data_IF_370721579123
#
_entry.id   IF_370721579123
#
_cell.length_a   1.000
_cell.length_b   1.000
_cell.length_c   1.000
_cell.angle_alpha   90.00
_cell.angle_beta   90.00
_cell.angle_gamma   90.00
#
_symmetry.space_group_name_H-M   'P 1'
#
loop_
_entity.id
_entity.type
_entity.pdbx_description
1 polymer ?
#
# COMPACT_ATOMS: atom_id res chain seq x y z
N UNK A 1 -18.95 -28.22 -43.35
CA UNK A 1 -19.50 -27.29 -42.84
C UNK A 1 -19.12 -25.88 -43.24
N UNK A 2 -19.63 -24.96 -43.59
CA UNK A 2 -18.93 -23.82 -44.69
C UNK A 2 -18.98 -22.76 -43.39
N UNK A 3 -17.25 -22.10 -43.45
CA UNK A 3 -17.24 -21.32 -42.45
C UNK A 3 -17.70 -19.88 -42.52
N UNK A 4 -18.40 -19.21 -41.64
CA UNK A 4 -19.40 -17.96 -41.63
C UNK A 4 -19.29 -17.08 -40.83
N UNK A 5 -17.68 -17.40 -40.38
CA UNK A 5 -17.42 -16.78 -38.69
C UNK A 5 -15.88 -16.32 -39.33
N UNK A 6 -15.84 -14.64 -39.35
CA UNK A 6 -14.50 -14.27 -39.67
C UNK A 6 -13.31 -15.06 -39.12
N UNK A 7 -13.72 -15.50 -37.21
CA UNK A 7 -12.97 -15.75 -36.04
C UNK A 7 -12.38 -17.05 -37.24
N UNK A 8 -13.02 -18.09 -36.94
CA UNK A 8 -13.14 -19.26 -37.51
C UNK A 8 -12.00 -19.72 -38.94
N UNK A 9 -11.70 -18.13 -39.71
CA UNK A 9 -10.72 -18.32 -40.56
C UNK A 9 -9.68 -17.48 -40.66
N UNK A 10 -9.35 -17.41 -39.48
CA UNK A 10 -7.61 -16.84 -38.66
C UNK A 10 -7.52 -17.49 -37.72
N UNK A 11 -8.36 -18.93 -37.43
CA UNK A 11 -7.23 -19.59 -36.70
C UNK A 11 -7.08 -20.85 -37.47
N UNK A 12 -5.67 -21.05 -37.19
CA UNK A 12 -4.99 -22.25 -37.48
C UNK A 12 -5.57 -23.87 -37.57
N UNK A 13 -6.60 -23.82 -36.41
CA UNK A 13 -7.55 -25.12 -36.90
C UNK A 13 -7.83 -25.55 -38.14
N UNK A 14 -8.26 -24.63 -38.40
CA UNK A 14 -9.22 -24.22 -40.17
C UNK A 14 -8.42 -24.65 -41.19
N UNK A 15 -6.84 -24.82 -40.77
CA UNK A 15 -5.55 -25.59 -41.45
C UNK A 15 -5.70 -26.73 -42.27
N UNK A 16 -5.27 -27.18 -43.46
CA UNK A 16 -5.08 -28.74 -43.85
C UNK A 16 -3.54 -29.17 -43.29
N UNK A 17 -3.63 -30.32 -42.41
CA UNK A 17 -2.54 -30.81 -42.34
C UNK A 17 -1.51 -31.38 -43.82
N UNK A 18 -0.13 -30.66 -43.69
CA UNK A 18 0.52 -30.44 -44.12
C UNK A 18 0.71 -28.72 -45.28
N UNK A 19 0.07 -28.60 -44.93
CA UNK A 19 -0.03 -27.03 -45.63
C UNK A 19 1.09 -25.78 -45.12
N UNK A 20 1.57 -25.27 -46.31
CA UNK A 20 3.00 -24.73 -46.15
C UNK A 20 2.75 -23.39 -45.32
N UNK A 21 1.49 -22.93 -44.73
CA UNK A 21 0.82 -21.74 -44.28
C UNK A 21 1.04 -22.00 -42.67
N UNK A 22 1.40 -23.32 -42.64
CA UNK A 22 1.77 -23.88 -40.72
C UNK A 22 3.51 -23.68 -40.33
N UNK A 23 4.18 -23.68 -41.67
CA UNK A 23 5.79 -23.10 -41.14
C UNK A 23 5.71 -21.53 -41.56
N UNK A 24 5.04 -20.64 -41.99
CA UNK A 24 4.75 -18.99 -41.44
C UNK A 24 4.02 -19.17 -40.58
N UNK A 25 3.19 -19.67 -39.72
CA UNK A 25 2.97 -19.04 -38.57
C UNK A 25 4.33 -19.67 -37.14
N UNK A 26 4.69 -21.08 -38.04
CA UNK A 26 5.89 -21.31 -36.35
C UNK A 26 7.33 -19.70 -37.00
N UNK A 27 7.59 -19.83 -38.13
CA UNK A 27 8.46 -18.39 -38.22
C UNK A 27 7.78 -17.41 -37.65
N UNK A 28 6.89 -17.00 -37.75
CA UNK A 28 6.36 -15.74 -37.57
C UNK A 28 6.37 -15.47 -35.67
N UNK A 29 6.07 -16.82 -35.07
CA UNK A 29 5.87 -17.40 -33.89
C UNK A 29 7.59 -16.73 -33.01
N UNK A 30 8.72 -17.37 -33.53
CA UNK A 30 10.00 -16.94 -33.43
C UNK A 30 10.45 -15.56 -33.73
N UNK A 31 10.05 -15.27 -34.74
CA UNK A 31 10.13 -13.39 -34.68
C UNK A 31 9.66 -13.00 -34.24
N UNK A 32 8.57 -13.02 -33.25
CA UNK A 32 8.02 -11.91 -33.05
C UNK A 32 8.12 -12.97 -30.91
N UNK A 33 8.82 -13.31 -30.67
CA UNK A 33 8.98 -14.44 -29.75
C UNK A 33 10.32 -13.67 -29.15
N UNK A 34 11.63 -13.33 -30.61
CA UNK A 34 12.78 -12.93 -30.21
C UNK A 34 13.04 -11.82 -30.33
N UNK A 35 11.42 -10.65 -30.85
CA UNK A 35 11.28 -9.54 -30.79
C UNK A 35 11.16 -9.17 -29.25
N UNK A 36 10.36 -9.77 -28.93
CA UNK A 36 9.76 -9.52 -27.49
C UNK A 36 10.88 -9.46 -26.70
N UNK A 37 11.60 -10.56 -26.61
CA UNK A 37 13.11 -10.93 -25.65
C UNK A 37 13.36 -10.07 -26.05
N UNK A 38 13.99 -9.37 -26.99
CA UNK A 38 15.25 -8.20 -27.18
C UNK A 38 14.29 -7.04 -26.70
N UNK A 39 13.33 -6.47 -26.52
CA UNK A 39 12.51 -5.62 -25.93
C UNK A 39 12.28 -5.65 -24.63
N UNK A 40 11.98 -6.94 -23.97
CA UNK A 40 12.43 -7.28 -22.64
C UNK A 40 13.53 -7.17 -22.33
N UNK A 41 14.71 -7.58 -23.00
CA UNK A 41 16.29 -7.32 -22.83
C UNK A 41 17.05 -5.73 -22.27
N UNK A 42 16.34 -4.88 -23.21
CA UNK A 42 16.47 -3.47 -22.98
C UNK A 42 16.12 -2.54 -22.33
N UNK A 43 14.06 -3.07 -21.81
CA UNK A 43 13.56 -2.59 -21.01
C UNK A 43 14.30 -3.31 -19.32
N UNK A 44 14.88 -4.30 -19.26
CA UNK A 44 15.52 -5.26 -17.92
C UNK A 44 16.91 -3.90 -18.01
N UNK A 45 17.47 -3.42 -18.94
CA UNK A 45 18.72 -2.85 -18.74
C UNK A 45 17.94 -1.22 -18.05
N UNK A 46 17.27 -0.80 -18.68
CA UNK A 46 16.79 0.38 -18.34
C UNK A 46 15.75 0.57 -16.86
N UNK A 47 15.40 -0.67 -16.30
CA UNK A 47 14.73 -0.94 -15.10
C UNK A 47 15.68 -1.04 -14.18
N UNK A 48 17.07 -1.97 -14.10
CA UNK A 48 17.84 -1.89 -13.20
C UNK A 48 18.89 -0.62 -13.22
N UNK A 49 19.19 -0.06 -14.06
CA UNK A 49 19.77 1.44 -14.06
C UNK A 49 19.01 2.14 -12.82
N UNK A 50 17.74 2.17 -13.52
CA UNK A 50 16.95 3.22 -12.13
C UNK A 50 16.81 2.89 -10.96
N UNK A 51 16.19 1.15 -10.86
CA UNK A 51 16.14 0.90 -9.49
C UNK A 51 17.86 1.24 -8.47
N UNK A 52 19.02 0.78 -9.73
CA UNK A 52 20.43 1.32 -8.85
C UNK A 52 20.04 2.76 -8.34
N UNK A 53 19.53 3.90 -9.40
CA UNK A 53 19.68 5.80 -9.27
C UNK A 53 18.67 5.36 -8.17
N UNK A 54 17.28 4.70 -7.65
CA UNK A 54 16.55 4.89 -7.26
C UNK A 54 17.37 4.14 -5.53
N UNK A 55 17.87 3.41 -5.18
CA UNK A 55 18.45 2.63 -4.09
C UNK A 55 20.01 3.23 -3.38
N UNK A 56 20.41 4.53 -4.65
CA UNK A 56 21.22 5.22 -3.92
C UNK A 56 20.96 6.48 -3.07
N UNK A 57 19.91 6.76 -3.73
CA UNK A 57 19.12 7.92 -2.56
C UNK A 57 19.45 7.96 -0.97
N UNK A 58 19.67 8.76 -0.27
CA UNK A 58 19.51 8.74 1.26
C UNK A 58 18.55 8.63 1.33
N UNK A 59 17.79 7.43 1.98
CA UNK A 59 16.60 7.25 2.48
C UNK A 59 16.85 5.99 3.64
N UNK A 60 16.21 6.76 5.20
CA UNK A 60 15.97 6.38 6.15
C UNK A 60 15.84 4.67 6.44
N UNK A 61 15.14 3.98 5.01
CA UNK A 61 14.87 2.66 4.82
C UNK A 61 16.22 1.94 4.59
N UNK A 62 17.54 2.19 4.07
CA UNK A 62 18.46 2.21 3.64
C UNK A 62 19.77 1.88 4.59
N UNK A 63 19.41 2.77 6.03
CA UNK A 63 19.92 2.99 7.11
C UNK A 63 19.47 2.21 8.27
N UNK A 64 18.55 1.22 8.50
CA UNK A 64 17.51 0.74 9.46
C UNK A 64 17.46 -0.69 8.27
N UNK A 65 17.58 -1.42 9.62
CA UNK A 65 17.20 -3.19 10.19
C UNK A 65 16.06 -3.63 10.80
N UNK A 66 15.62 -4.07 10.20
CA UNK A 66 14.48 -5.24 11.41
C UNK A 66 15.20 -6.23 11.91
N UNK A 67 15.33 -6.12 12.70
CA UNK A 67 15.83 -7.59 13.65
C UNK A 67 14.56 -8.31 14.23
N UNK A 68 14.24 -9.64 14.15
CA UNK A 68 13.82 -10.65 14.51
C UNK A 68 14.40 -11.79 15.68
N UNK A 69 13.59 -12.42 16.13
CA UNK A 69 13.94 -13.42 17.36
C UNK A 69 15.12 -12.79 18.45
N UNK A 70 14.52 -11.64 19.08
CA UNK A 70 15.30 -10.95 19.93
C UNK A 70 15.11 -11.89 21.47
N UNK A 71 16.03 -12.39 22.11
CA UNK A 71 15.71 -13.14 23.57
C UNK A 71 15.11 -12.26 24.82
N UNK A 72 14.18 -12.97 25.46
CA UNK A 72 13.64 -11.88 26.53
C UNK A 72 14.73 -10.89 27.28
N UNK A 73 15.66 -11.53 27.64
CA UNK A 73 16.61 -10.80 28.11
C UNK A 73 16.87 -9.42 27.66
N UNK A 74 16.92 -9.39 26.55
CA UNK A 74 17.65 -8.44 25.63
C UNK A 74 16.31 -7.31 25.08
N UNK A 75 15.08 -7.79 25.21
CA UNK A 75 13.93 -7.00 24.98
C UNK A 75 13.53 -5.73 25.50
N UNK A 76 14.70 -5.04 26.19
CA UNK A 76 14.71 -3.85 26.43
C UNK A 76 15.40 -2.61 25.80
N UNK A 77 15.05 -1.49 25.08
CA UNK A 77 15.66 -0.16 24.45
C UNK A 77 17.20 -0.56 25.12
N UNK A 78 17.62 -0.52 26.27
CA UNK A 78 18.89 -0.53 26.85
C UNK A 78 19.89 -1.19 26.40
N UNK A 79 19.43 -2.16 26.59
CA UNK A 79 19.70 -4.10 26.69
C UNK A 79 20.21 -4.01 25.15
N UNK A 80 19.18 -3.75 24.47
CA UNK A 80 19.68 -3.71 22.92
C UNK A 80 20.32 -3.16 22.10
N UNK A 81 20.33 -1.75 22.80
CA UNK A 81 20.93 -0.42 22.36
C UNK A 81 22.99 -0.91 22.83
N UNK A 82 22.82 -1.27 23.73
CA UNK A 82 24.30 -2.00 24.46
C UNK A 82 24.88 -2.63 23.62
N UNK A 83 24.20 -3.97 23.53
CA UNK A 83 24.30 -5.18 22.85
C UNK A 83 24.60 -5.06 21.38
N UNK A 84 24.60 -4.24 20.43
CA UNK A 84 24.72 -3.67 19.12
C UNK A 84 25.79 -2.72 19.04
N UNK A 85 25.67 -1.92 20.10
CA UNK A 85 26.59 -0.70 20.14
C UNK A 85 28.16 -1.77 20.73
N UNK A 86 27.71 -2.55 21.12
CA UNK A 86 29.07 -3.51 21.92
C UNK A 86 29.50 -4.21 20.39
N UNK A 87 29.08 -4.68 19.49
CA UNK A 87 29.03 -5.45 18.41
C UNK A 87 29.66 -4.26 17.28
N UNK A 88 28.82 -3.17 17.05
CA UNK A 88 28.94 -2.22 16.23
C UNK A 88 29.33 -0.93 16.90
N UNK A 89 30.34 -0.06 15.74
CA UNK A 89 30.89 0.87 16.88
C UNK A 89 29.91 2.15 16.03
N UNK A 90 28.73 2.25 15.29
CA UNK A 90 27.59 3.15 14.52
C UNK A 90 26.70 3.05 14.47
N UNK A 91 25.63 2.63 15.90
CA UNK A 91 24.33 2.39 16.32
C UNK A 91 23.69 3.76 16.48
N UNK A 92 22.77 4.39 15.60
CA UNK A 92 22.41 5.58 15.91
C UNK A 92 21.19 5.43 17.14
N UNK A 93 20.26 4.77 16.63
CA UNK A 93 19.26 4.61 17.64
C UNK A 93 18.48 2.93 17.79
N UNK A 94 17.60 2.51 18.46
CA UNK A 94 17.65 1.37 18.84
C UNK A 94 16.04 1.43 18.85
N UNK A 95 14.80 0.62 18.29
CA UNK A 95 13.55 1.02 18.66
C UNK A 95 12.88 -0.97 18.92
N UNK A 96 12.03 -0.85 19.77
CA UNK A 96 11.01 -1.89 20.24
C UNK A 96 10.08 -1.99 19.42
N UNK A 97 9.65 -3.27 18.38
CA UNK A 97 8.28 -3.34 18.06
C UNK A 97 7.60 -3.76 18.46
N UNK A 98 6.72 -3.11 19.48
CA UNK A 98 5.10 -3.43 20.59
C UNK A 98 4.44 -3.80 19.14
N UNK A 99 3.78 -4.80 19.97
CA UNK A 99 2.69 -5.30 19.39
C UNK A 99 1.02 -4.06 20.30
N UNK A 100 0.79 -3.20 19.84
CA UNK A 100 -0.40 -2.33 20.36
C UNK A 100 -1.56 -2.81 19.87
N UNK A 101 -2.21 -3.60 19.44
CA UNK A 101 -3.28 -3.72 18.76
C UNK A 101 -4.34 -3.35 19.50
N UNK A 102 -4.60 -2.97 20.36
CA UNK A 102 -5.78 -2.18 21.35
C UNK A 102 -5.40 -0.84 21.07
N UNK A 103 -4.04 -0.16 21.23
CA UNK A 103 -3.69 1.38 20.71
C UNK A 103 -4.48 1.70 19.51
N UNK A 104 -3.84 0.89 18.92
CA UNK A 104 -3.81 1.14 17.36
C UNK A 104 -5.57 1.31 16.84
N UNK A 105 -6.78 0.81 17.35
CA UNK A 105 -8.05 0.57 17.44
C UNK A 105 -8.42 1.80 18.15
N UNK A 106 -7.92 2.57 18.82
CA UNK A 106 -8.44 3.81 19.72
C UNK A 106 -7.64 5.04 19.17
N UNK A 107 -6.18 4.73 18.65
CA UNK A 107 -5.64 5.94 17.87
C UNK A 107 -6.58 5.91 16.17
N UNK A 108 -7.02 4.50 15.41
CA UNK A 108 -7.78 4.56 14.46
C UNK A 108 -9.26 5.29 14.68
N UNK A 109 -9.79 5.28 15.72
CA UNK A 109 -11.26 5.66 16.32
C UNK A 109 -10.89 7.34 16.34
N UNK A 110 -9.81 7.57 17.10
CA UNK A 110 -9.51 9.16 17.06
C UNK A 110 -9.35 9.82 15.51
N UNK A 111 -8.52 9.36 14.96
CA UNK A 111 -8.69 9.82 13.49
C UNK A 111 -9.72 10.01 12.38
N UNK A 112 -10.66 8.76 12.87
CA UNK A 112 -11.96 9.00 12.32
C UNK A 112 -12.98 9.88 12.20
N UNK A 113 -12.92 10.15 14.10
CA UNK A 113 -13.68 11.17 14.64
C UNK A 113 -13.16 12.81 14.46
N UNK A 114 -11.84 13.06 14.32
CA UNK A 114 -10.95 13.72 14.16
C UNK A 114 -11.52 14.45 12.83
N UNK A 115 -11.34 13.30 11.29
CA UNK A 115 -11.98 13.58 10.27
C UNK A 115 -13.06 14.18 10.28
N UNK A 116 -14.21 13.37 11.14
CA UNK A 116 -15.91 13.64 10.68
C UNK A 116 -15.86 15.41 11.78
N UNK A 117 -15.00 15.21 12.79
CA UNK A 117 -15.01 16.86 13.17
C UNK A 117 -14.47 17.83 11.66
N UNK A 118 -13.29 17.83 11.22
CA UNK A 118 -13.39 18.49 10.13
C UNK A 118 -14.21 18.73 9.30
N UNK A 119 -15.04 17.59 8.85
CA UNK A 119 -15.82 17.88 7.74
C UNK A 119 -16.85 18.76 8.29
N UNK A 120 -17.22 18.74 9.80
CA UNK A 120 -18.37 19.78 10.60
C UNK A 120 -18.22 20.53 10.42
N UNK A 121 -16.35 21.14 10.45
CA UNK A 121 -15.92 22.42 10.28
C UNK A 121 -15.84 23.30 9.16
N UNK A 122 -15.59 22.58 8.28
CA UNK A 122 -15.85 22.42 6.79
C UNK A 122 -17.23 23.07 6.43
N UNK A 123 -18.48 22.77 7.09
CA UNK A 123 -19.86 22.30 6.36
C UNK A 123 -19.96 23.78 7.50
N UNK A 124 -19.64 24.34 8.45
CA UNK A 124 -19.79 25.29 9.29
C UNK A 124 -19.33 26.72 8.35
N UNK A 125 -18.03 26.38 8.40
CA UNK A 125 -17.43 27.47 6.96
C UNK A 125 -17.63 27.22 5.93
N UNK A 126 -18.32 26.98 4.94
CA UNK A 126 -19.36 27.35 3.51
C UNK A 126 -20.12 27.64 3.78
N UNK A 127 -21.25 27.13 4.94
CA UNK A 127 -22.57 27.10 5.09
C UNK A 127 -23.06 28.75 6.01
N UNK A 128 -22.20 28.45 6.91
CA UNK A 128 -22.52 29.78 7.85
C UNK A 128 -23.59 29.23 9.36
N UNK A 129 -23.72 27.86 8.78
CA UNK A 129 -24.89 27.25 9.80
C UNK A 129 -24.25 26.39 10.40
N UNK A 130 -24.33 26.00 11.64
CA UNK A 130 -23.84 24.42 12.58
C UNK A 130 -24.17 23.67 12.10
N UNK A 131 -23.79 22.57 12.13
CA UNK A 131 -24.05 20.95 11.77
C UNK A 131 -24.95 20.82 13.51
N UNK A 132 -26.02 20.07 13.46
CA UNK A 132 -26.31 19.06 13.89
C UNK A 132 -27.38 17.98 13.87
N UNK A 133 -26.95 16.93 14.82
CA UNK A 133 -27.33 15.72 14.42
C UNK A 133 -28.44 15.42 15.68
N UNK A 134 -29.46 14.60 15.54
CA UNK A 134 -29.88 14.20 16.32
C UNK A 134 -29.65 12.64 17.70
N UNK A 135 -29.59 12.17 18.14
CA UNK A 135 -29.13 11.20 18.69
C UNK A 135 -30.17 10.28 18.89
N UNK A 136 -31.39 10.30 18.35
CA UNK A 136 -32.35 9.18 17.61
C UNK A 136 -32.86 9.85 16.63
N UNK A 137 -33.48 9.01 15.78
CA UNK A 137 -33.96 9.54 14.14
C UNK A 137 -35.61 10.21 14.49
N UNK A 138 -36.43 9.03 15.87
CA UNK A 138 -37.71 9.66 15.75
C UNK A 138 -37.84 10.77 17.13
N UNK A 139 -37.63 10.68 17.96
CA UNK A 139 -37.75 11.31 18.96
C UNK A 139 -36.13 11.60 20.25
N UNK A 140 -34.93 12.14 19.64
CA UNK A 140 -33.79 12.33 19.86
C UNK A 140 -34.15 14.50 20.41
N UNK A 141 -32.98 14.47 20.98
CA UNK A 141 -32.42 16.20 21.28
C UNK A 141 -31.54 16.63 20.09
N UNK A 142 -31.61 17.18 19.46
CA UNK A 142 -30.94 18.05 18.62
C UNK A 142 -29.90 18.31 19.38
N UNK A 143 -28.23 18.12 19.00
CA UNK A 143 -27.17 18.38 19.54
C UNK A 143 -26.36 18.84 18.48
N UNK A 144 -25.31 19.65 18.89
CA UNK A 144 -24.45 20.52 18.06
C UNK A 144 -23.20 19.42 18.10
N UNK A 145 -23.24 18.77 16.07
CA UNK A 145 -22.56 17.90 15.89
C UNK A 145 -20.85 18.37 16.31
N UNK A 146 -20.39 19.75 16.88
CA UNK A 146 -19.34 20.23 16.55
C UNK A 146 -18.82 19.66 18.19
N UNK A 147 -19.68 20.16 18.99
CA UNK A 147 -18.74 20.13 20.63
C UNK A 147 -19.67 18.73 20.60
N UNK A 148 -19.78 18.24 20.60
CA UNK A 148 -20.42 16.57 20.83
C UNK A 148 -18.85 15.72 20.34
N UNK A 149 -18.49 16.13 19.26
CA UNK A 149 -17.48 15.59 18.85
C UNK A 149 -15.94 15.94 19.76
N UNK A 150 -15.79 16.99 19.56
CA UNK A 150 -15.06 17.44 20.51
C UNK A 150 -14.77 16.89 21.91
N UNK A 151 -15.53 16.82 22.63
CA UNK A 151 -16.37 15.88 24.11
C UNK A 151 -15.80 14.41 23.47
N UNK A 152 -16.13 14.01 22.90
CA UNK A 152 -15.88 12.30 22.13
C UNK A 152 -14.17 12.42 21.77
N UNK A 153 -13.70 13.06 21.51
CA UNK A 153 -12.00 13.03 21.12
C UNK A 153 -11.40 13.32 22.75
N UNK A 154 -12.01 14.51 23.82
CA UNK A 154 -11.46 14.77 24.71
C UNK A 154 -11.50 13.40 25.38
N UNK A 155 -12.48 12.80 25.88
CA UNK A 155 -12.69 11.30 26.39
C UNK A 155 -11.58 10.13 25.59
N UNK A 156 -11.23 10.09 24.30
CA UNK A 156 -10.65 9.47 23.43
C UNK A 156 -8.81 9.29 23.90
N UNK A 157 -8.97 10.74 24.19
CA UNK A 157 -7.31 11.12 24.48
C UNK A 157 -6.98 11.12 25.90
N UNK A 158 -7.98 10.50 26.88
CA UNK A 158 -8.29 10.22 28.11
C UNK A 158 -7.88 8.46 28.99
N UNK A 159 -7.90 8.24 27.68
CA UNK A 159 -8.08 6.73 27.78
C UNK A 159 -6.84 5.89 27.21
#
# INVERSE_FOLDING_TARGET
RAVTDSLDKMSIANMNRGDPGMYGTVVASYIFYGYAMYLLTQEFHWYISKRHQFMSRLSPENHTVFVGGIPFRLRSRKALYNFFNDLFDDVLDVNIALRVEELDVLVKKREDLALELEHAANVFSATGKRPSHTTMPLCGEKLDTINTLCEKITQANER
#
